data_IF_088086321921
#
_entry.id   IF_088086321921
#
_cell.length_a   1.000
_cell.length_b   1.000
_cell.length_c   1.000
_cell.angle_alpha   90.00
_cell.angle_beta   90.00
_cell.angle_gamma   90.00
#
_symmetry.space_group_name_H-M   'P 1'
#
loop_
_entity.id
_entity.type
_entity.pdbx_description
1 polymer ?
#
# COMPACT_ATOMS: atom_id res chain seq x y z
N UNK A 1 -1.16 -11.45 -8.25
CA UNK A 1 -2.02 -11.18 -6.91
C UNK A 1 -2.05 -9.22 -7.24
N UNK A 2 -2.43 -8.74 -6.24
CA UNK A 2 -2.71 -7.04 -6.35
C UNK A 2 -1.44 -6.76 -6.21
N UNK A 3 -0.95 -7.14 -4.85
CA UNK A 3 0.63 -6.63 -4.08
C UNK A 3 1.64 -6.69 -5.33
N UNK A 4 1.40 -7.82 -5.68
CA UNK A 4 2.59 -7.77 -6.92
C UNK A 4 2.46 -6.80 -8.21
N UNK A 5 1.40 -6.70 -9.05
CA UNK A 5 0.68 -5.77 -9.44
C UNK A 5 1.47 -4.17 -8.72
N UNK A 6 0.78 -4.11 -7.51
CA UNK A 6 1.67 -2.77 -7.32
C UNK A 6 3.21 -2.86 -7.07
N UNK A 7 3.90 -3.39 -6.82
CA UNK A 7 5.32 -3.15 -6.77
C UNK A 7 5.82 -3.25 -8.56
N UNK A 8 5.16 -4.12 -9.43
CA UNK A 8 5.53 -3.47 -10.58
C UNK A 8 5.02 -1.94 -10.88
N UNK A 9 3.71 -1.42 -10.49
CA UNK A 9 3.80 -0.14 -10.43
C UNK A 9 4.35 0.81 -10.16
N UNK A 10 5.07 0.26 -9.33
CA UNK A 10 5.99 1.61 -8.39
C UNK A 10 6.87 2.12 -9.09
N UNK A 11 7.66 1.35 -10.20
CA UNK A 11 8.25 2.34 -10.69
C UNK A 11 7.70 2.65 -11.95
N UNK A 12 6.86 2.36 -12.62
CA UNK A 12 6.07 2.66 -14.11
C UNK A 12 4.85 3.64 -13.80
N UNK A 13 4.31 4.01 -12.93
CA UNK A 13 3.16 4.77 -12.77
C UNK A 13 2.61 4.51 -11.26
N UNK A 14 3.28 4.88 -10.45
CA UNK A 14 3.42 5.67 -8.58
C UNK A 14 2.01 5.47 -8.34
N UNK A 15 1.31 6.52 -8.95
CA UNK A 15 -0.23 6.79 -8.80
C UNK A 15 -1.01 5.33 -8.55
N UNK A 16 -0.79 5.06 -9.87
CA UNK A 16 -2.06 3.63 -9.99
C UNK A 16 -1.32 2.52 -8.98
N UNK A 17 -0.04 2.55 -8.28
CA UNK A 17 0.41 1.88 -7.61
C UNK A 17 0.24 1.93 -5.82
N UNK A 18 -0.57 3.52 -5.89
CA UNK A 18 -0.93 4.24 -4.79
C UNK A 18 -2.46 3.67 -4.58
N UNK A 19 -3.02 3.72 -5.35
CA UNK A 19 -4.26 3.19 -5.31
C UNK A 19 -4.31 1.79 -5.01
N UNK A 20 -3.99 1.21 -5.57
CA UNK A 20 -4.11 -0.47 -6.05
C UNK A 20 -3.14 -0.89 -4.17
N UNK A 21 -2.11 -0.09 -3.51
CA UNK A 21 -1.75 -0.60 -2.23
C UNK A 21 -2.96 0.25 -1.78
N UNK A 22 -3.31 1.21 -1.20
CA UNK A 22 -4.42 1.59 -0.71
C UNK A 22 -5.70 0.81 -0.35
N UNK A 23 -6.69 0.45 -1.95
CA UNK A 23 -7.33 -0.84 -1.44
C UNK A 23 -6.68 -1.99 -0.42
N UNK A 24 -5.83 -2.28 -0.93
CA UNK A 24 -4.93 -3.76 -0.04
C UNK A 24 -5.06 -3.10 1.58
N UNK A 25 -4.76 -1.74 2.32
CA UNK A 25 -4.38 -1.75 3.06
C UNK A 25 -6.01 -1.48 3.46
N UNK A 26 -6.86 -0.94 2.85
CA UNK A 26 -8.39 -0.75 2.92
C UNK A 26 -9.46 -1.84 3.68
N UNK A 27 -8.86 -2.72 2.78
CA UNK A 27 -9.43 -3.96 3.11
C UNK A 27 -9.64 -4.81 4.31
N UNK A 28 -10.64 -5.65 4.54
CA UNK A 28 -10.64 -5.99 6.23
C UNK A 28 -9.69 -7.82 5.90
N UNK A 29 -9.42 -8.01 6.52
CA UNK A 29 -8.04 -9.53 6.22
C UNK A 29 -8.43 -10.11 7.73
N UNK A 30 -8.22 -11.35 7.16
CA UNK A 30 -8.54 -12.60 8.05
C UNK A 30 -7.46 -12.57 9.16
N UNK A 31 -7.48 -11.88 10.26
CA UNK A 31 -6.45 -12.11 11.45
C UNK A 31 -5.70 -13.07 11.71
N UNK A 32 -6.77 -14.34 11.82
CA UNK A 32 -5.79 -15.85 11.75
C UNK A 32 -5.02 -16.31 10.73
N UNK A 33 -5.16 -15.64 9.66
CA UNK A 33 -4.42 -15.63 8.27
C UNK A 33 -3.08 -14.66 8.00
N UNK A 34 -1.80 -15.74 8.45
CA UNK A 34 -0.60 -14.89 8.79
C UNK A 34 -0.60 -14.43 7.25
N UNK A 35 -0.57 -14.84 5.97
CA UNK A 35 -0.42 -14.64 4.53
C UNK A 35 -1.02 -13.29 4.69
N UNK A 36 -2.38 -13.08 4.66
CA UNK A 36 -3.28 -12.08 4.52
C UNK A 36 -2.58 -10.74 5.90
N UNK A 37 -2.17 -11.13 6.77
CA UNK A 37 -1.55 -9.42 7.73
C UNK A 37 -0.28 -9.59 6.97
N UNK A 38 0.66 -10.47 6.81
CA UNK A 38 2.03 -10.07 5.91
C UNK A 38 1.64 -9.27 4.61
N UNK A 39 0.08 -9.58 3.65
CA UNK A 39 0.19 -8.99 2.56
C UNK A 39 -0.45 -7.40 2.68
N UNK A 40 -1.16 -7.09 4.29
CA UNK A 40 -1.32 -5.70 4.29
C UNK A 40 -0.23 -5.34 5.01
N UNK A 41 0.90 -5.64 5.51
CA UNK A 41 1.68 -5.41 6.27
C UNK A 41 3.01 -4.37 4.93
N UNK A 42 2.80 -5.65 4.33
CA UNK A 42 3.69 -5.23 3.64
C UNK A 42 3.21 -4.05 2.26
N UNK A 43 2.10 -3.77 2.17
CA UNK A 43 1.27 -3.06 1.69
C UNK A 43 1.39 -1.56 1.99
N UNK A 44 1.07 -1.68 3.22
CA UNK A 44 1.22 -0.32 4.30
C UNK A 44 3.07 0.09 3.71
N UNK A 45 3.84 -0.46 4.09
CA UNK A 45 5.13 0.01 4.02
C UNK A 45 5.34 0.19 2.26
N UNK A 46 5.16 -0.24 1.64
CA UNK A 46 5.01 0.40 -0.01
C UNK A 46 4.67 1.34 -0.04
N UNK A 47 3.17 1.42 0.39
CA UNK A 47 2.40 2.71 0.18
C UNK A 47 3.24 4.09 1.23
N UNK A 48 4.08 3.84 2.28
CA UNK A 48 3.86 4.94 2.82
C UNK A 48 5.58 5.14 2.04
N UNK A 49 6.49 4.31 1.80
CA UNK A 49 7.68 4.68 0.70
C UNK A 49 7.00 5.29 -0.54
N UNK A 50 6.02 5.07 -1.42
CA UNK A 50 5.59 5.20 -2.27
C UNK A 50 4.73 7.19 -2.34
N UNK A 51 4.04 7.45 -0.68
CA UNK A 51 3.91 8.64 -0.84
C UNK A 51 5.05 9.61 -0.13
N UNK A 52 5.79 9.09 0.13
CA UNK A 52 7.20 9.54 0.74
C UNK A 52 7.74 10.39 -0.94
N UNK A 53 8.12 9.76 -1.71
CA UNK A 53 8.69 9.72 -2.51
C UNK A 53 7.67 10.57 -3.81
N UNK A 54 6.55 10.23 -3.38
CA UNK A 54 5.74 11.34 -4.40
C UNK A 54 5.32 12.64 -3.58
N UNK A 55 6.00 12.45 -2.65
CA UNK A 55 5.77 14.15 -1.89
C UNK A 55 4.27 14.57 -0.54
N UNK A 56 3.33 13.09 -1.26
CA UNK A 56 2.19 13.16 -0.67
C UNK A 56 2.30 12.27 0.53
N UNK A 57 3.41 12.26 1.45
CA UNK A 57 3.60 11.82 2.77
C UNK A 57 3.30 12.93 4.00
N UNK A 58 3.31 14.10 3.54
CA UNK A 58 2.96 15.10 4.56
C UNK A 58 1.56 15.38 4.49
N UNK A 59 0.17 14.68 3.84
CA UNK A 59 -0.72 15.39 3.92
C UNK A 59 -1.93 14.62 4.96
N UNK A 60 -2.01 13.65 5.09
CA UNK A 60 -3.22 12.93 5.61
C UNK A 60 -3.63 11.81 6.51
N UNK A 61 -2.05 11.15 7.17
CA UNK A 61 -2.21 9.96 7.64
C UNK A 61 -1.78 10.10 9.78
N UNK A 62 -1.47 11.36 9.61
CA UNK A 62 -1.20 11.79 10.89
C UNK A 62 -2.37 12.34 11.72
N UNK A 63 -3.90 12.49 11.43
CA UNK A 63 -4.78 12.98 11.89
C UNK A 63 -5.93 12.24 11.44
N UNK A 64 -6.00 11.04 12.83
CA UNK A 64 -7.01 10.15 13.22
C UNK A 64 -6.42 9.18 14.28
#
# INVERSE_FOLDING_TARGET
MELEKAQTLKVTNKNAAIDILYNIVKRNVDTNSENDIKTKEQAILDLGELLAATGQAEGNWRTG
#
